data_IF_649609365872
#
_entry.id   IF_649609365872
#
_cell.length_a   1.000
_cell.length_b   1.000
_cell.length_c   1.000
_cell.angle_alpha   90.00
_cell.angle_beta   90.00
_cell.angle_gamma   90.00
#
_symmetry.space_group_name_H-M   'P 1'
#
loop_
_entity.id
_entity.type
_entity.pdbx_description
1 polymer ?
#
# COMPACT_ATOMS: atom_id res chain seq x y z
N UNK A 1 -20.58 -5.61 9.61
CA UNK A 1 -20.57 -4.71 9.21
C UNK A 1 -19.67 -4.23 9.43
N UNK A 2 -19.59 -3.09 11.04
CA UNK A 2 -18.70 -2.32 10.84
C UNK A 2 -17.47 -2.94 11.98
N UNK A 3 -17.53 -3.76 12.52
CA UNK A 3 -16.41 -4.93 13.45
C UNK A 3 -15.41 -5.96 11.32
N UNK A 4 -16.57 -5.67 10.87
CA UNK A 4 -15.40 -6.50 9.46
C UNK A 4 -14.53 -5.04 8.80
N UNK A 5 -15.22 -4.17 8.78
CA UNK A 5 -14.42 -2.85 8.49
C UNK A 5 -13.25 -2.28 9.14
N UNK A 6 -13.00 -2.03 10.52
CA UNK A 6 -12.18 -2.12 11.53
C UNK A 6 -11.05 -3.13 11.42
N UNK A 7 -11.49 -4.55 11.01
CA UNK A 7 -10.48 -5.73 10.66
C UNK A 7 -9.55 -5.98 9.39
N UNK A 8 -10.43 -4.98 8.50
CA UNK A 8 -9.97 -5.17 7.11
C UNK A 8 -9.41 -3.70 7.42
N UNK A 9 -9.02 -2.59 8.08
CA UNK A 9 -8.22 -1.72 7.84
C UNK A 9 -7.13 -2.00 9.08
N UNK A 10 -6.99 -2.59 9.92
CA UNK A 10 -6.51 -3.68 10.83
C UNK A 10 -5.48 -4.22 9.56
N UNK A 11 -5.55 -5.18 8.98
CA UNK A 11 -5.10 -5.93 7.86
C UNK A 11 -4.02 -5.19 6.72
N UNK A 12 -5.20 -4.19 6.60
CA UNK A 12 -4.31 -3.31 5.47
C UNK A 12 -3.08 -2.30 6.05
N UNK A 13 -3.57 -1.98 7.45
CA UNK A 13 -2.17 -1.12 8.20
C UNK A 13 -1.05 -2.52 8.19
N UNK A 14 -1.13 -3.70 8.78
CA UNK A 14 -0.47 -4.45 8.68
C UNK A 14 0.65 -4.67 7.65
N UNK A 15 0.09 -5.07 6.39
CA UNK A 15 0.84 -5.01 5.03
C UNK A 15 1.74 -4.05 4.61
N UNK A 16 0.78 -2.49 5.20
CA UNK A 16 1.54 -1.39 5.09
C UNK A 16 2.68 -1.05 5.96
N UNK A 17 2.74 -1.60 7.19
CA UNK A 17 3.79 -1.82 8.03
C UNK A 17 5.05 -2.65 7.61
N UNK A 18 4.71 -3.88 6.34
CA UNK A 18 5.61 -4.61 6.16
C UNK A 18 5.48 -6.45 7.45
N UNK A 19 4.26 -6.55 7.69
CA UNK A 19 3.99 -7.49 7.97
C UNK A 19 4.32 -8.89 7.39
N UNK A 20 5.28 -9.46 7.21
CA UNK A 20 5.22 -10.72 6.09
C UNK A 20 4.07 -11.65 5.91
N UNK A 21 3.66 -12.13 5.05
CA UNK A 21 2.13 -13.21 4.79
C UNK A 21 1.79 -13.07 2.98
N UNK A 22 1.35 -14.01 3.15
CA UNK A 22 0.16 -14.12 1.87
C UNK A 22 -0.90 -13.07 1.56
N UNK A 23 -1.05 -12.38 2.44
CA UNK A 23 -1.52 -10.55 1.96
C UNK A 23 -0.93 -9.90 1.59
N UNK A 24 0.19 -9.84 2.02
CA UNK A 24 1.48 -8.72 1.82
C UNK A 24 1.46 -9.26 0.44
N UNK A 25 2.03 -10.45 0.22
CA UNK A 25 2.50 -10.86 -1.91
C UNK A 25 1.54 -10.67 -2.47
N UNK A 26 0.28 -10.40 -2.32
CA UNK A 26 -0.77 -10.46 -2.51
C UNK A 26 -0.91 -8.78 -3.28
N UNK A 27 -0.61 -7.98 -2.59
CA UNK A 27 -0.56 -6.61 -2.34
C UNK A 27 0.47 -6.37 -3.15
N UNK A 28 1.88 -6.81 -3.03
CA UNK A 28 3.23 -6.47 -3.70
C UNK A 28 3.20 -7.05 -5.50
N UNK A 29 2.38 -7.84 -5.46
CA UNK A 29 1.97 -8.20 -7.43
C UNK A 29 0.91 -7.37 -7.79
N UNK A 30 0.20 -6.79 -7.06
CA UNK A 30 -1.17 -5.80 -7.34
C UNK A 30 -0.50 -4.25 -7.79
N UNK A 31 1.12 -4.13 -6.96
CA UNK A 31 1.38 -2.88 -6.95
C UNK A 31 2.34 -3.03 -7.38
N UNK A 32 2.77 -4.04 -8.13
CA UNK A 32 3.71 -4.09 -9.18
C UNK A 32 2.86 -4.23 -10.55
N UNK A 33 1.84 -4.45 -10.76
CA UNK A 33 0.81 -4.33 -11.86
C UNK A 33 0.84 -2.70 -12.60
N UNK A 34 0.30 -2.22 -11.45
CA UNK A 34 0.31 -0.74 -11.08
C UNK A 34 1.53 0.36 -11.54
N UNK A 35 2.59 -0.39 -10.81
CA UNK A 35 3.75 0.86 -11.25
C UNK A 35 4.50 0.24 -12.92
N UNK A 36 4.14 -1.20 -13.49
CA UNK A 36 4.57 -1.49 -14.95
C UNK A 36 3.94 -1.05 -15.55
N UNK A 37 2.05 -0.87 -15.62
CA UNK A 37 1.05 0.01 -16.07
C UNK A 37 1.42 1.35 -15.96
N UNK A 38 2.16 2.16 -15.12
CA UNK A 38 2.40 3.30 -14.78
C UNK A 38 3.40 3.97 -15.67
N UNK A 39 4.48 3.04 -16.37
CA UNK A 39 5.99 3.20 -17.07
C UNK A 39 6.99 3.30 -15.83
N UNK A 40 7.04 3.09 -14.53
CA UNK A 40 7.38 3.02 -13.44
C UNK A 40 8.42 2.00 -13.08
N UNK A 41 8.18 1.07 -13.81
CA UNK A 41 8.77 -0.62 -13.48
C UNK A 41 8.91 -0.81 -15.29
N UNK A 42 10.43 -1.36 -15.23
CA UNK A 42 10.36 -1.83 -17.07
C UNK A 42 9.83 -3.30 -17.02
N UNK A 43 8.87 -4.15 -15.53
CA UNK A 43 8.55 -5.12 -16.05
C UNK A 43 8.28 -5.49 -14.60
N UNK A 44 7.50 -6.50 -14.81
CA UNK A 44 6.53 -7.23 -13.15
C UNK A 44 7.24 -7.65 -12.22
N UNK A 45 8.84 -7.82 -12.59
CA UNK A 45 10.04 -8.25 -11.26
C UNK A 45 10.41 -7.06 -10.64
N UNK A 46 10.56 -6.24 -11.47
CA UNK A 46 10.96 -4.69 -10.64
C UNK A 46 10.28 -4.23 -10.30
N UNK A 47 8.84 -4.10 -10.36
CA UNK A 47 7.74 -3.80 -10.39
C UNK A 47 7.66 -3.90 -8.53
N UNK A 48 7.54 -5.88 -8.79
CA UNK A 48 7.32 -6.69 -7.58
C UNK A 48 8.94 -5.79 -6.59
N UNK A 49 10.33 -6.03 -6.96
CA UNK A 49 11.34 -5.28 -6.17
C UNK A 49 10.67 -4.02 -5.59
N UNK A 50 10.03 -2.94 -6.02
CA UNK A 50 9.89 -1.30 -5.83
C UNK A 50 9.15 -1.85 -4.79
N UNK A 51 7.62 -2.91 -5.09
CA UNK A 51 6.55 -2.43 -4.34
C UNK A 51 7.39 -3.12 -2.53
N UNK A 52 7.76 -3.88 -2.75
CA UNK A 52 8.50 -4.40 -1.66
C UNK A 52 9.56 -3.73 -0.73
N UNK A 53 10.04 -3.16 -1.56
CA UNK A 53 11.18 -1.84 -1.36
C UNK A 53 10.35 -0.58 -0.49
N UNK A 54 9.30 -0.40 -0.99
CA UNK A 54 8.09 0.92 -0.81
C UNK A 54 7.98 0.10 0.99
N UNK A 55 7.39 -0.76 0.82
CA UNK A 55 6.78 -1.25 2.16
C UNK A 55 7.78 -1.47 3.57
N UNK A 56 8.60 -2.22 3.16
CA UNK A 56 9.93 -2.33 3.93
C UNK A 56 10.56 -0.91 4.43
N UNK A 57 10.49 -0.43 3.49
CA UNK A 57 10.77 1.43 3.59
C UNK A 57 9.94 2.21 4.60
N UNK A 58 8.73 1.68 4.67
CA UNK A 58 8.07 2.65 5.41
C UNK A 58 7.43 3.68 4.46
N UNK A 59 7.72 3.39 3.23
CA UNK A 59 7.36 4.88 2.30
C UNK A 59 5.68 4.75 1.93
N UNK A 60 5.04 3.37 1.92
CA UNK A 60 4.05 2.85 1.61
C UNK A 60 3.12 3.47 2.68
N UNK A 61 3.71 3.11 4.34
CA UNK A 61 2.43 3.82 5.42
C UNK A 61 2.54 5.23 5.25
N UNK A 62 3.79 6.03 5.05
CA UNK A 62 3.84 7.31 5.23
C UNK A 62 2.97 7.84 3.86
N UNK A 63 2.44 7.37 3.03
CA UNK A 63 1.83 7.43 1.62
C UNK A 63 0.36 7.48 1.93
N UNK A 64 -0.18 6.88 2.78
CA UNK A 64 -1.37 6.84 3.85
C UNK A 64 -1.49 7.79 4.11
N UNK A 65 -0.59 7.76 5.19
CA UNK A 65 -0.50 9.12 6.74
C UNK A 65 -1.59 10.33 5.43
N UNK A 66 -0.02 10.83 4.55
CA UNK A 66 -0.16 11.63 3.95
C UNK A 66 -1.99 11.84 3.16
N UNK A 67 -2.27 10.62 2.88
CA UNK A 67 -3.75 10.61 2.29
C UNK A 67 -4.62 10.80 3.35
N UNK A 68 -4.88 10.60 4.64
CA UNK A 68 -5.12 10.83 5.74
C UNK A 68 -5.40 12.28 6.00
N UNK A 69 -4.22 13.62 6.10
CA UNK A 69 -4.00 14.56 6.35
C UNK A 69 -4.56 14.94 5.35
N UNK A 70 -4.58 14.88 4.07
CA UNK A 70 -4.81 15.99 2.46
C UNK A 70 -6.45 15.49 2.64
N UNK A 71 -7.19 14.09 2.50
CA UNK A 71 -8.79 14.07 2.69
C UNK A 71 -8.97 14.65 3.98
N UNK A 72 -8.89 14.87 4.83
CA UNK A 72 -9.52 15.54 6.15
C UNK A 72 -9.36 17.12 5.81
N UNK A 73 -8.22 17.83 5.34
CA UNK A 73 -7.97 18.84 5.06
C UNK A 73 -9.04 19.85 4.15
N UNK A 74 -9.37 18.68 2.97
CA UNK A 74 -10.64 19.26 2.36
C UNK A 74 -12.07 19.06 2.60
N UNK A 75 -12.60 18.60 3.75
CA UNK A 75 -13.85 18.05 4.40
C UNK A 75 -14.27 19.29 5.35
N UNK A 76 -13.46 20.43 5.44
CA UNK A 76 -14.23 21.80 6.18
C UNK A 76 -13.84 22.83 5.25
N UNK A 77 -14.03 22.75 4.10
CA UNK A 77 -14.62 23.79 3.05
C UNK A 77 -15.18 23.97 2.56
#
# INVERSE_FOLDING_TARGET
VAADTEAAAGMIRDVLAGVPGPRAEFVVVNAAAALFVAGLAPDLRAGCSMAREAIASGKAGKALERLVEVSKAGAGG
#
